data_IF_618724310373
#
_entry.id   IF_618724310373
#
_cell.length_a   1.000
_cell.length_b   1.000
_cell.length_c   1.000
_cell.angle_alpha   90.00
_cell.angle_beta   90.00
_cell.angle_gamma   90.00
#
_symmetry.space_group_name_H-M   'P 1'
#
loop_
_entity.id
_entity.type
_entity.pdbx_description
1 polymer ?
#
# COMPACT_ATOMS: atom_id res chain seq x y z
N UNK A 1 9.67 37.16 -18.50
CA UNK A 1 10.57 35.43 -17.88
C UNK A 1 11.01 35.57 -18.58
N UNK A 2 12.30 34.68 -18.55
CA UNK A 2 13.22 34.23 -19.52
C UNK A 2 12.90 33.05 -20.26
N UNK A 3 12.53 32.35 -21.44
CA UNK A 3 12.40 31.23 -21.79
C UNK A 3 13.51 30.10 -21.58
N UNK A 4 14.19 30.44 -20.93
CA UNK A 4 15.21 29.66 -20.70
C UNK A 4 15.36 28.83 -19.18
N UNK A 5 14.32 29.09 -18.27
CA UNK A 5 13.92 28.33 -17.05
C UNK A 5 12.44 27.26 -16.68
N UNK A 6 12.09 27.47 -17.90
CA UNK A 6 10.64 26.15 -17.73
C UNK A 6 11.43 24.92 -17.41
N UNK A 7 11.37 24.56 -16.34
CA UNK A 7 11.34 23.00 -15.77
C UNK A 7 10.84 21.81 -15.81
N UNK A 8 9.89 22.12 -17.14
CA UNK A 8 9.10 21.09 -17.58
C UNK A 8 8.55 21.62 -19.11
N UNK A 9 8.65 20.75 -20.16
CA UNK A 9 7.78 21.02 -20.93
C UNK A 9 6.81 19.95 -21.86
N UNK A 10 5.01 21.07 -22.26
CA UNK A 10 4.20 19.28 -23.09
C UNK A 10 5.27 18.72 -24.02
N UNK A 11 4.98 17.86 -24.43
CA UNK A 11 5.41 16.98 -25.40
C UNK A 11 4.41 16.78 -26.66
N UNK A 12 3.13 15.59 -25.84
CA UNK A 12 2.35 15.37 -26.51
C UNK A 12 1.11 14.63 -25.94
N UNK A 13 -0.56 14.83 -25.97
CA UNK A 13 -1.59 14.93 -25.54
C UNK A 13 -1.51 13.63 -25.65
N UNK A 14 -1.75 12.61 -24.68
CA UNK A 14 -2.19 11.61 -24.45
C UNK A 14 -3.54 11.15 -24.44
N UNK A 15 -4.31 11.54 -23.78
CA UNK A 15 -6.05 11.42 -23.48
C UNK A 15 -6.62 12.91 -23.39
N UNK A 16 -7.52 13.39 -23.78
CA UNK A 16 -8.32 14.68 -22.83
C UNK A 16 -7.61 15.30 -21.99
N UNK A 17 -7.59 14.99 -20.79
CA UNK A 17 -7.15 15.28 -19.63
C UNK A 17 -5.93 14.81 -19.46
N UNK A 18 -5.33 14.07 -19.86
CA UNK A 18 -3.38 13.76 -19.46
C UNK A 18 -2.40 13.74 -20.90
N UNK A 19 -1.90 15.15 -20.72
CA UNK A 19 -0.68 15.13 -21.42
C UNK A 19 1.08 14.08 -21.24
N UNK A 20 1.46 14.00 -21.65
CA UNK A 20 3.13 13.49 -21.85
C UNK A 20 4.05 14.78 -21.63
N UNK A 21 4.57 14.72 -20.65
CA UNK A 21 5.40 16.44 -20.30
C UNK A 21 7.21 15.58 -20.29
N UNK A 22 7.71 16.67 -20.41
CA UNK A 22 9.58 15.96 -20.14
C UNK A 22 9.92 17.12 -19.72
N UNK A 23 11.29 16.86 -19.25
CA UNK A 23 12.25 17.56 -18.31
C UNK A 23 13.46 17.72 -19.49
N UNK A 24 13.44 19.18 -19.54
CA UNK A 24 14.67 19.33 -21.04
C UNK A 24 15.96 18.88 -20.72
N UNK A 25 16.13 18.83 -19.00
CA UNK A 25 17.52 18.74 -19.08
C UNK A 25 18.33 17.12 -18.80
N UNK A 26 17.16 16.38 -18.89
CA UNK A 26 17.55 15.13 -18.46
C UNK A 26 16.62 14.18 -19.51
N UNK A 27 15.59 14.96 -20.36
CA UNK A 27 14.47 13.70 -21.13
C UNK A 27 13.73 12.86 -20.20
N UNK A 28 13.64 12.94 -18.49
CA UNK A 28 12.82 12.46 -18.15
C UNK A 28 11.14 13.05 -18.48
N UNK A 29 10.47 11.53 -18.70
CA UNK A 29 9.06 11.71 -18.92
C UNK A 29 8.52 11.56 -17.86
N UNK A 30 7.36 12.36 -18.08
CA UNK A 30 6.33 12.97 -16.76
C UNK A 30 5.12 12.81 -17.38
N UNK A 31 3.81 12.67 -16.30
CA UNK A 31 2.66 13.45 -17.02
C UNK A 31 1.91 14.16 -16.43
N UNK A 32 1.66 15.25 -17.31
CA UNK A 32 0.85 16.61 -16.84
C UNK A 32 -0.69 16.51 -17.03
N UNK A 33 -1.41 16.87 -15.55
CA UNK A 33 -2.89 17.31 -16.32
C UNK A 33 -3.28 18.71 -15.66
N UNK A 34 -3.98 19.13 -16.99
CA UNK A 34 -4.53 20.54 -16.57
C UNK A 34 -5.06 20.65 -14.93
N UNK A 35 -4.80 21.75 -14.34
CA UNK A 35 -5.62 21.97 -12.65
C UNK A 35 -7.21 22.11 -13.34
N UNK A 36 -7.40 22.52 -14.07
CA UNK A 36 -8.77 22.79 -14.79
C UNK A 36 -9.31 21.50 -15.23
N UNK A 37 -8.50 20.39 -15.58
CA UNK A 37 -9.66 18.70 -15.96
C UNK A 37 -9.32 18.21 -13.86
N UNK A 38 -9.12 18.71 -13.08
CA UNK A 38 -9.56 18.47 -12.40
C UNK A 38 -11.05 18.84 -11.64
N UNK A 39 -11.35 19.78 -12.61
CA UNK A 39 -13.07 20.04 -12.28
C UNK A 39 -14.25 19.16 -12.71
N UNK A 40 -14.70 18.54 -11.43
CA UNK A 40 -15.81 18.27 -11.88
C UNK A 40 -16.70 19.95 -11.50
N UNK A 41 -15.71 20.81 -11.18
CA UNK A 41 -17.00 22.61 -11.35
C UNK A 41 -16.96 23.14 -13.03
N UNK A 42 -15.98 22.51 -13.75
CA UNK A 42 -16.53 23.08 -15.17
C UNK A 42 -17.32 22.30 -15.91
N UNK A 43 -17.73 21.11 -15.35
CA UNK A 43 -19.17 19.78 -15.97
C UNK A 43 -20.30 20.56 -15.00
N UNK A 44 -19.74 20.75 -13.52
CA UNK A 44 -21.38 20.45 -12.50
C UNK A 44 -21.50 22.38 -12.98
N UNK A 45 -20.61 23.28 -13.25
CA UNK A 45 -21.29 24.65 -13.39
C UNK A 45 -22.77 24.49 -14.33
N UNK A 46 -22.61 23.47 -15.34
CA UNK A 46 -24.21 23.17 -15.93
C UNK A 46 -24.73 21.87 -15.25
N UNK A 47 -24.55 21.11 -14.28
CA UNK A 47 -25.27 19.95 -14.63
C UNK A 47 -25.13 19.74 -13.01
N UNK A 48 -24.35 20.37 -11.55
CA UNK A 48 -23.81 19.28 -10.62
C UNK A 48 -24.71 20.06 -9.04
N UNK A 49 -24.84 19.31 -7.82
CA UNK A 49 -25.17 19.47 -6.91
C UNK A 49 -23.90 21.07 -6.03
N UNK A 50 -24.77 21.60 -5.87
CA UNK A 50 -23.31 22.67 -4.67
C UNK A 50 -22.30 22.27 -3.87
N UNK A 51 -22.13 20.93 -3.18
CA UNK A 51 -21.65 19.95 -2.85
C UNK A 51 -20.43 19.98 -3.59
N UNK A 52 -20.66 19.39 -4.69
CA UNK A 52 -19.59 19.24 -5.75
C UNK A 52 -18.77 20.11 -6.13
N UNK A 53 -19.52 21.57 -6.65
CA UNK A 53 -19.15 22.52 -6.64
C UNK A 53 -18.05 23.21 -5.53
N UNK A 54 -18.30 23.09 -4.92
CA UNK A 54 -17.84 23.78 -3.30
C UNK A 54 -16.17 23.06 -3.23
N UNK A 55 -16.46 21.47 -3.18
CA UNK A 55 -15.25 20.66 -3.18
C UNK A 55 -13.96 21.10 -4.40
N UNK A 56 -14.74 21.02 -5.41
CA UNK A 56 -13.62 21.52 -6.38
C UNK A 56 -13.13 23.04 -6.54
N UNK A 57 -14.07 23.92 -5.79
CA UNK A 57 -13.54 24.84 -5.73
C UNK A 57 -12.23 25.16 -4.96
N UNK A 58 -12.31 24.05 -3.97
CA UNK A 58 -11.10 23.91 -2.80
C UNK A 58 -10.06 23.85 -3.22
N UNK A 59 -9.62 23.02 -4.20
CA UNK A 59 -8.68 22.72 -4.77
C UNK A 59 -7.64 23.65 -5.54
N UNK A 60 -8.61 24.68 -5.57
CA UNK A 60 -8.13 25.68 -6.56
C UNK A 60 -7.66 26.71 -5.55
N UNK A 61 -8.36 27.19 -4.79
CA UNK A 61 -8.29 27.85 -3.66
C UNK A 61 -6.79 27.54 -3.38
N UNK A 62 -7.15 26.22 -2.86
CA UNK A 62 -5.58 25.73 -1.85
C UNK A 62 -4.11 25.82 -2.61
N UNK A 63 -4.71 25.80 -4.22
CA UNK A 63 -3.59 26.00 -5.27
C UNK A 63 -2.62 27.21 -5.18
N UNK A 64 -4.01 28.20 -5.46
CA UNK A 64 -3.81 29.56 -5.96
C UNK A 64 -3.60 30.43 -4.77
N UNK A 65 -4.85 30.63 -3.78
CA UNK A 65 -5.31 31.21 -2.69
C UNK A 65 -4.29 31.04 -1.61
N UNK A 66 -4.26 29.92 -1.15
CA UNK A 66 -3.41 29.70 -0.03
C UNK A 66 -2.01 28.84 -0.52
N UNK A 67 -1.79 28.61 -1.66
CA UNK A 67 -0.45 28.21 -2.00
C UNK A 67 -0.11 27.22 -1.01
N UNK A 68 -0.78 26.01 -1.18
CA UNK A 68 -0.72 24.84 -0.45
C UNK A 68 -0.27 23.52 -1.19
N UNK A 69 0.13 23.96 -2.68
CA UNK A 69 0.76 23.20 -3.71
C UNK A 69 2.14 22.89 -3.36
N UNK A 70 3.21 23.57 -2.67
CA UNK A 70 4.26 23.29 -1.64
C UNK A 70 4.09 21.95 -0.84
N UNK A 71 3.16 22.53 -0.21
CA UNK A 71 3.28 21.46 0.89
C UNK A 71 2.22 20.04 0.18
N UNK A 72 1.84 19.75 -0.43
CA UNK A 72 0.94 18.81 -1.43
C UNK A 72 2.23 18.50 -2.15
N UNK A 73 2.97 18.86 -2.75
CA UNK A 73 4.29 18.14 -3.01
C UNK A 73 5.58 17.65 -2.24
N UNK A 74 5.26 18.70 -1.07
CA UNK A 74 6.29 17.89 0.34
C UNK A 74 5.89 16.41 0.38
N UNK A 75 4.24 17.09 0.89
CA UNK A 75 3.56 15.37 1.59
C UNK A 75 4.02 14.14 -0.05
N UNK A 76 4.08 14.60 -1.00
CA UNK A 76 3.38 13.36 -2.22
C UNK A 76 5.01 13.03 -2.49
N UNK A 77 6.62 14.15 -1.90
CA UNK A 77 7.96 13.49 -2.34
C UNK A 77 8.29 12.26 -1.53
N UNK A 78 7.92 11.01 -1.83
CA UNK A 78 8.36 9.78 -1.44
C UNK A 78 8.31 8.61 -2.08
N UNK A 79 9.79 7.78 -2.49
CA UNK A 79 10.30 7.13 -3.48
C UNK A 79 8.98 6.26 -4.39
N UNK A 80 8.47 5.90 -3.28
CA UNK A 80 6.95 4.51 -3.40
C UNK A 80 6.00 5.29 -3.57
N UNK A 81 5.74 6.80 -3.85
CA UNK A 81 4.49 7.27 -3.49
C UNK A 81 4.67 7.86 -5.27
N UNK A 82 3.73 8.02 -5.80
CA UNK A 82 3.29 8.43 -7.09
C UNK A 82 3.64 10.28 -7.04
N UNK A 83 4.83 11.06 -7.20
CA UNK A 83 5.21 12.29 -6.84
C UNK A 83 4.34 13.48 -7.57
N UNK A 84 4.10 14.59 -7.10
CA UNK A 84 3.88 15.61 -7.57
C UNK A 84 5.37 16.56 -7.82
N UNK A 85 6.07 15.72 -9.40
CA UNK A 85 7.19 15.98 -9.80
C UNK A 85 7.26 17.94 -9.98
N UNK A 86 6.23 18.18 -10.22
CA UNK A 86 6.10 20.23 -10.45
C UNK A 86 4.95 20.60 -10.99
N UNK A 87 4.94 21.78 -11.63
CA UNK A 87 4.20 22.39 -11.95
C UNK A 87 4.65 23.13 -13.13
N UNK A 88 3.53 23.02 -14.43
CA UNK A 88 4.44 23.50 -15.57
C UNK A 88 3.06 24.82 -16.09
N UNK A 89 3.34 26.19 -16.52
CA UNK A 89 2.12 26.98 -16.74
C UNK A 89 2.87 27.17 -18.53
N UNK A 90 2.11 27.20 -19.45
CA UNK A 90 2.49 27.04 -20.67
C UNK A 90 0.99 27.88 -21.05
N UNK A 91 1.71 28.09 -22.66
CA UNK A 91 0.53 28.59 -23.42
C UNK A 91 -0.56 27.07 -24.26
N UNK A 92 -1.59 27.19 -24.10
CA UNK A 92 -2.45 25.81 -25.12
C UNK A 92 -1.48 25.05 -25.99
N UNK A 93 -1.13 24.10 -26.69
CA UNK A 93 -0.61 23.89 -27.70
C UNK A 93 -1.21 24.00 -28.93
N UNK A 94 -2.86 23.78 -28.58
CA UNK A 94 -3.47 24.25 -30.10
C UNK A 94 -4.80 25.12 -29.58
N UNK A 95 -4.31 26.90 -29.35
CA UNK A 95 -5.47 27.71 -29.45
C UNK A 95 -6.42 27.37 -29.41
N UNK A 96 -7.85 27.47 -29.28
CA UNK A 96 -8.81 27.99 -30.01
C UNK A 96 -8.98 29.52 -31.26
N UNK A 97 -9.60 29.27 -32.48
CA UNK A 97 -9.10 30.58 -33.08
C UNK A 97 -10.14 31.77 -32.78
N UNK A 98 -10.48 31.51 -31.83
CA UNK A 98 -10.72 32.77 -30.91
C UNK A 98 -10.71 33.16 -29.63
N UNK A 99 -9.85 32.34 -29.01
CA UNK A 99 -9.26 32.87 -27.70
C UNK A 99 -8.16 34.06 -28.22
N UNK A 100 -8.63 35.48 -27.46
CA UNK A 100 -7.90 36.69 -27.94
C UNK A 100 -7.04 36.72 -26.47
N UNK A 101 -7.37 35.91 -25.70
CA UNK A 101 -6.63 36.16 -24.27
C UNK A 101 -4.63 35.53 -24.72
N UNK A 102 -4.13 35.99 -24.00
CA UNK A 102 -2.81 35.17 -24.04
C UNK A 102 -3.04 34.37 -22.59
N UNK A 103 -4.29 33.39 -22.88
CA UNK A 103 -4.16 32.69 -21.89
C UNK A 103 -2.90 31.51 -21.29
N UNK A 104 -2.45 31.71 -20.50
CA UNK A 104 -1.31 30.27 -20.05
C UNK A 104 -2.64 29.09 -19.72
N UNK A 105 -2.02 28.08 -19.69
CA UNK A 105 -2.44 26.86 -19.39
C UNK A 105 -1.62 26.70 -17.97
N UNK A 106 -2.10 25.84 -16.61
CA UNK A 106 -1.54 25.48 -15.42
C UNK A 106 -2.05 24.10 -15.58
N UNK A 107 -0.37 23.53 -15.42
CA UNK A 107 -0.15 21.67 -15.39
C UNK A 107 0.26 21.52 -13.91
N UNK A 108 -0.61 20.69 -12.91
CA UNK A 108 0.17 19.70 -12.20
C UNK A 108 0.77 18.30 -12.89
N UNK A 109 2.25 18.07 -12.82
CA UNK A 109 3.65 17.24 -13.51
C UNK A 109 3.12 16.38 -12.45
N UNK A 110 3.35 15.01 -13.06
CA UNK A 110 3.27 13.67 -12.04
C UNK A 110 4.22 12.62 -12.17
N UNK A 111 4.73 11.71 -11.28
CA UNK A 111 5.53 10.80 -12.19
C UNK A 111 5.03 9.99 -13.05
N UNK A 112 5.30 9.73 -14.53
CA UNK A 112 5.26 8.73 -15.67
C UNK A 112 5.09 7.38 -14.79
N UNK A 113 4.51 6.31 -14.38
CA UNK A 113 4.02 5.13 -14.50
C UNK A 113 4.22 4.43 -15.41
N UNK A 114 5.29 4.36 -16.32
CA UNK A 114 5.07 3.47 -17.67
C UNK A 114 5.02 1.99 -17.86
N UNK A 115 5.26 1.68 -16.72
CA UNK A 115 4.77 0.03 -16.68
C UNK A 115 3.44 -0.46 -16.41
N UNK A 116 2.89 0.69 -15.87
CA UNK A 116 1.38 0.72 -15.68
C UNK A 116 1.09 -0.28 -14.30
N UNK A 117 -0.25 -0.32 -14.13
CA UNK A 117 -0.60 -0.71 -12.80
C UNK A 117 -0.74 -2.48 -12.50
N UNK A 118 -0.39 -2.68 -11.22
CA UNK A 118 -0.33 -4.02 -10.42
C UNK A 118 -1.74 -4.71 -10.93
N UNK A 119 -2.58 -4.78 -11.26
CA UNK A 119 -4.00 -5.18 -11.59
C UNK A 119 -4.02 -5.88 -13.14
N UNK A 120 -3.10 -4.98 -13.97
CA UNK A 120 -2.95 -5.96 -15.27
C UNK A 120 -2.10 -7.04 -15.26
N UNK A 121 -1.09 -7.28 -13.79
CA UNK A 121 0.25 -8.17 -14.06
C UNK A 121 -0.90 -9.33 -13.17
N UNK A 122 -1.69 -8.93 -12.30
CA UNK A 122 -2.79 -9.86 -12.03
C UNK A 122 -3.94 -10.61 -12.68
N UNK A 123 -4.56 -10.12 -13.42
CA UNK A 123 -5.33 -10.54 -14.48
C UNK A 123 -4.25 -11.34 -15.52
N UNK A 124 -3.11 -10.74 -15.96
CA UNK A 124 -2.50 -11.66 -16.91
C UNK A 124 -1.40 -12.85 -16.52
N UNK A 125 -1.46 -12.90 -15.03
CA UNK A 125 -0.79 -13.90 -14.38
C UNK A 125 -1.08 -15.42 -14.55
N UNK A 126 -1.57 -15.31 -15.96
CA UNK A 126 -2.04 -17.28 -15.78
C UNK A 126 -0.84 -17.96 -16.22
N UNK A 127 0.15 -17.64 -15.23
CA UNK A 127 1.75 -18.77 -15.35
C UNK A 127 1.09 -20.28 -14.90
N UNK A 128 1.15 -21.38 -16.38
CA UNK A 128 1.13 -22.72 -15.49
C UNK A 128 2.20 -23.49 -15.00
N UNK A 129 2.48 -22.51 -14.33
CA UNK A 129 3.64 -23.35 -13.08
C UNK A 129 3.29 -24.73 -12.75
N UNK A 130 4.04 -25.92 -12.13
CA UNK A 130 4.30 -26.99 -11.68
C UNK A 130 3.99 -26.45 -10.51
N UNK A 131 4.52 -25.36 -9.52
CA UNK A 131 4.42 -24.85 -7.95
C UNK A 131 2.60 -23.77 -7.95
N UNK A 132 1.94 -24.43 -6.12
CA UNK A 132 1.33 -23.80 -6.14
C UNK A 132 1.74 -22.19 -6.11
N UNK A 133 2.49 -21.24 -6.82
CA UNK A 133 2.47 -20.11 -6.54
C UNK A 133 1.68 -18.81 -8.05
N UNK A 134 1.45 -18.19 -7.80
CA UNK A 134 0.58 -17.48 -8.80
C UNK A 134 1.62 -16.43 -9.15
N UNK A 135 2.06 -15.37 -8.90
CA UNK A 135 3.06 -14.26 -9.27
C UNK A 135 4.67 -15.15 -8.40
N UNK A 136 5.41 -14.68 -8.80
CA UNK A 136 6.89 -14.37 -8.32
C UNK A 136 7.08 -14.56 -6.92
N UNK A 137 7.54 -15.09 -6.21
CA UNK A 137 7.91 -14.49 -5.28
C UNK A 137 8.67 -12.75 -4.37
N UNK A 138 9.56 -12.82 -5.25
CA UNK A 138 10.37 -11.71 -5.78
C UNK A 138 9.80 -10.37 -5.74
N UNK A 139 8.52 -10.61 -6.38
CA UNK A 139 7.29 -9.91 -7.26
C UNK A 139 6.35 -8.95 -6.26
N UNK A 140 6.32 -10.15 -4.98
CA UNK A 140 5.19 -9.88 -3.95
C UNK A 140 6.33 -9.47 -3.02
N UNK A 141 7.28 -9.66 -2.86
CA UNK A 141 8.34 -8.69 -1.61
C UNK A 141 8.41 -7.02 -2.33
N UNK A 142 9.00 -7.47 -3.68
CA UNK A 142 9.05 -6.04 -4.73
C UNK A 142 7.88 -5.06 -3.96
N UNK A 143 6.63 -5.34 -3.50
CA UNK A 143 5.43 -5.02 -3.52
C UNK A 143 5.02 -4.62 -1.99
N UNK A 144 5.46 -5.43 -1.69
CA UNK A 144 5.51 -5.62 -0.03
C UNK A 144 6.28 -4.21 0.74
N UNK A 145 7.04 -4.55 0.07
CA UNK A 145 8.35 -3.53 0.93
C UNK A 145 8.42 -2.25 0.89
N UNK A 146 7.79 -2.27 -0.82
CA UNK A 146 7.79 -0.75 -1.11
C UNK A 146 6.36 0.04 -1.07
N UNK A 147 5.46 -0.71 -0.89
CA UNK A 147 3.96 0.25 -0.30
C UNK A 147 3.95 -0.18 1.34
N UNK A 148 4.68 -0.50 2.21
CA UNK A 148 5.06 -0.34 3.37
C UNK A 148 5.92 0.32 3.91
N UNK A 149 7.02 0.45 3.05
CA UNK A 149 7.49 2.72 3.08
C UNK A 149 6.89 3.69 2.59
N UNK A 150 5.82 3.18 1.51
CA UNK A 150 4.84 4.31 1.66
C UNK A 150 3.71 4.75 2.39
N UNK A 151 3.26 3.65 3.03
CA UNK A 151 2.61 3.68 4.24
C UNK A 151 3.14 4.18 5.52
N UNK A 152 4.38 3.65 6.05
CA UNK A 152 5.23 4.37 6.91
C UNK A 152 5.44 5.89 6.65
N UNK A 153 5.56 6.28 5.43
CA UNK A 153 5.73 8.05 5.80
C UNK A 153 4.30 8.58 5.29
N UNK A 154 3.08 7.56 5.00
CA UNK A 154 2.14 8.42 5.04
C UNK A 154 1.49 8.59 6.49
N UNK A 155 1.43 7.28 7.33
CA UNK A 155 0.93 7.25 8.47
C UNK A 155 1.94 8.12 9.69
N UNK A 156 3.50 7.49 9.17
CA UNK A 156 3.92 8.22 11.02
C UNK A 156 5.37 9.19 10.11
N UNK A 157 5.62 9.37 9.16
CA UNK A 157 6.23 10.59 8.65
C UNK A 157 7.49 10.41 8.86
N UNK A 158 8.00 8.52 8.37
CA UNK A 158 9.43 8.62 8.25
C UNK A 158 9.46 7.78 7.25
N UNK A 159 10.70 8.52 6.68
CA UNK A 159 11.72 7.93 5.62
C UNK A 159 12.46 6.85 5.71
N UNK A 160 13.20 6.07 4.84
CA UNK A 160 14.13 5.10 5.21
C UNK A 160 15.28 5.99 4.69
N UNK A 161 16.30 6.44 5.19
CA UNK A 161 17.46 6.92 4.98
C UNK A 161 18.43 6.10 5.05
N UNK A 162 19.30 5.89 3.69
CA UNK A 162 20.35 5.05 3.32
C UNK A 162 21.55 6.18 3.54
N UNK A 163 22.61 5.56 4.84
CA UNK A 163 24.06 5.78 4.68
C UNK A 163 24.66 4.97 3.28
N UNK A 164 24.54 5.82 2.20
CA UNK A 164 25.18 5.46 0.98
C UNK A 164 27.15 4.57 1.28
N UNK A 165 27.89 4.92 1.85
CA UNK A 165 29.49 4.39 2.38
C UNK A 165 29.41 3.16 3.03
N UNK A 166 27.79 2.74 4.12
CA UNK A 166 27.87 1.90 4.59
C UNK A 166 27.22 0.24 4.09
N UNK A 167 26.33 1.28 3.60
CA UNK A 167 24.62 0.92 3.05
C UNK A 167 23.98 0.54 4.49
N UNK A 168 23.93 1.35 5.45
CA UNK A 168 23.57 1.27 6.75
C UNK A 168 21.87 2.07 6.46
N UNK A 169 20.58 1.44 6.93
CA UNK A 169 19.61 2.15 6.93
C UNK A 169 18.72 2.47 7.79
N UNK A 170 18.52 3.74 8.30
CA UNK A 170 17.97 3.90 9.60
C UNK A 170 16.38 5.09 8.88
N UNK A 171 15.00 4.48 9.52
CA UNK A 171 14.32 5.31 9.47
C UNK A 171 14.74 6.90 9.91
N UNK A 172 14.59 8.11 9.47
CA UNK A 172 14.46 9.22 9.29
C UNK A 172 13.26 9.91 9.51
N UNK A 173 13.16 10.82 11.13
CA UNK A 173 12.08 11.64 10.79
C UNK A 173 12.27 12.88 10.03
N UNK A 174 11.27 12.76 9.13
CA UNK A 174 11.59 14.20 8.27
C UNK A 174 10.46 15.55 9.01
N UNK A 175 9.57 15.58 9.36
CA UNK A 175 8.67 16.67 10.25
C UNK A 175 7.90 16.28 11.00
N UNK A 176 8.34 17.15 12.23
CA UNK A 176 8.14 17.03 13.96
C UNK A 176 6.17 17.40 13.75
N UNK A 177 5.75 17.64 12.78
CA UNK A 177 4.04 18.07 12.53
C UNK A 177 3.47 17.10 11.69
N UNK A 178 4.08 16.11 11.63
CA UNK A 178 3.53 15.18 10.83
C UNK A 178 1.96 14.75 10.82
N UNK A 179 0.70 15.03 10.04
CA UNK A 179 -0.39 14.37 10.05
C UNK A 179 -0.80 13.70 9.69
N UNK A 180 -1.35 12.20 10.10
CA UNK A 180 -1.16 10.78 9.70
C UNK A 180 -2.35 11.09 8.64
N UNK A 181 -2.03 10.48 7.36
CA UNK A 181 -2.76 10.40 5.92
C UNK A 181 -3.20 9.46 5.87
N UNK A 182 -4.26 8.92 5.60
CA UNK A 182 -5.16 7.34 5.60
C UNK A 182 -5.07 7.66 3.98
N UNK A 183 -4.08 6.65 3.33
CA UNK A 183 -4.79 6.15 2.44
C UNK A 183 -6.23 6.30 1.50
N UNK A 184 -7.04 4.79 2.26
CA UNK A 184 -8.86 4.95 1.94
C UNK A 184 -9.01 3.89 0.85
N UNK A 185 -7.62 2.95 -0.19
CA UNK A 185 -8.17 2.65 -1.54
C UNK A 185 -6.87 1.83 -1.91
N UNK A 186 -6.12 1.10 -1.19
CA UNK A 186 -5.31 0.71 -1.30
C UNK A 186 -5.53 -1.04 -2.28
N UNK A 187 -5.40 -1.01 -3.45
CA UNK A 187 -6.06 -1.77 -4.40
C UNK A 187 -4.88 -2.59 -5.23
N UNK A 188 -4.85 -2.95 -6.19
CA UNK A 188 -3.69 -3.39 -7.32
C UNK A 188 -3.97 -2.70 -8.34
N UNK A 189 -4.92 -1.43 -8.57
CA UNK A 189 -5.04 -0.68 -9.58
C UNK A 189 -4.54 0.80 -8.85
N UNK A 190 -4.07 0.85 -7.69
CA UNK A 190 -3.33 1.66 -7.17
C UNK A 190 -2.25 1.57 -6.93
N UNK A 191 -1.68 0.56 -7.04
CA UNK A 191 -0.01 0.40 -7.39
C UNK A 191 0.05 0.27 -8.34
N UNK A 192 1.25 1.32 -9.03
CA UNK A 192 1.80 1.32 -10.50
C UNK A 192 3.65 0.96 -10.11
N UNK A 193 3.66 0.87 -11.23
CA UNK A 193 4.95 0.39 -11.19
C UNK A 193 5.65 1.21 -12.75
N UNK A 194 7.49 1.50 -12.37
CA UNK A 194 7.83 2.18 -13.78
C UNK A 194 8.94 1.02 -14.18
N UNK A 195 9.20 1.51 -15.35
CA UNK A 195 10.08 0.06 -16.33
C UNK A 195 11.69 0.16 -15.28
N UNK A 196 12.12 -0.65 -15.11
CA UNK A 196 13.44 -0.81 -14.99
C UNK A 196 14.12 0.15 -15.90
N UNK A 197 15.24 0.61 -14.88
CA UNK A 197 15.86 2.11 -15.99
C UNK A 197 17.72 1.26 -15.54
N UNK A 198 17.64 0.39 -14.70
CA UNK A 198 19.02 0.04 -14.53
C UNK A 198 19.21 -1.27 -14.11
N UNK A 199 19.65 -1.96 -13.28
CA UNK A 199 19.97 -3.54 -13.17
C UNK A 199 19.37 -4.03 -11.98
N UNK A 200 18.09 -3.03 -11.66
CA UNK A 200 16.82 -3.76 -10.98
C UNK A 200 16.21 -4.82 -11.61
N UNK A 201 15.47 -5.43 -10.63
CA UNK A 201 14.94 -6.48 -11.45
C UNK A 201 13.76 -5.94 -12.20
N UNK A 202 12.70 -5.49 -11.06
CA UNK A 202 11.72 -4.93 -11.29
C UNK A 202 12.05 -2.80 -10.95
N UNK A 203 11.50 -1.72 -11.85
CA UNK A 203 11.24 -0.60 -11.71
C UNK A 203 10.33 0.03 -10.69
N UNK A 204 10.64 0.95 -10.01
CA UNK A 204 10.01 1.39 -8.92
C UNK A 204 8.34 1.15 -8.46
N UNK A 205 8.38 0.68 -7.85
CA UNK A 205 6.56 0.51 -7.26
C UNK A 205 6.52 1.72 -6.48
N UNK A 206 5.05 1.94 -6.82
CA UNK A 206 4.36 3.13 -6.33
C UNK A 206 3.36 3.15 -6.13
N UNK A 207 3.06 3.71 -4.73
CA UNK A 207 1.13 4.02 -4.50
C UNK A 207 0.70 5.43 -4.99
N UNK A 208 -0.23 5.30 -5.79
CA UNK A 208 -0.96 6.46 -6.20
C UNK A 208 -2.56 6.66 -5.95
N UNK A 209 -3.47 7.23 -6.29
CA UNK A 209 -4.74 7.22 -6.44
C UNK A 209 -5.18 8.19 -5.04
N UNK A 210 -4.77 8.74 -4.59
CA UNK A 210 -4.87 9.94 -3.37
C UNK A 210 -5.82 10.31 -3.27
N UNK A 211 -6.97 10.61 -3.95
CA UNK A 211 -8.23 10.87 -4.25
C UNK A 211 -9.15 10.87 -2.94
N UNK A 212 -9.29 9.40 -2.38
CA UNK A 212 -9.81 9.13 -1.20
C UNK A 212 -9.20 9.33 -0.02
N UNK A 213 -7.81 10.14 0.04
CA UNK A 213 -6.94 9.65 0.99
C UNK A 213 -7.48 11.28 2.20
N UNK A 214 -7.24 10.78 3.51
CA UNK A 214 -7.66 11.01 4.41
C UNK A 214 -7.00 11.73 5.67
N UNK A 215 -6.65 12.96 6.06
CA UNK A 215 -5.90 13.68 7.10
C UNK A 215 -6.55 13.58 8.45
N UNK A 216 -5.72 12.64 9.31
CA UNK A 216 -6.50 12.16 10.65
C UNK A 216 -7.37 13.31 11.61
N UNK A 217 -6.27 14.77 11.42
CA UNK A 217 -7.13 15.57 12.05
C UNK A 217 -6.19 15.54 13.32
N UNK A 218 -5.55 15.09 13.91
CA UNK A 218 -4.58 14.66 14.97
C UNK A 218 -2.73 14.44 14.71
N UNK A 219 -2.24 15.18 15.67
CA UNK A 219 -0.28 14.99 15.40
C UNK A 219 -0.14 13.33 15.49
N UNK A 220 0.38 12.26 14.79
CA UNK A 220 0.99 11.33 15.52
C UNK A 220 1.73 11.62 16.89
N UNK A 221 1.14 11.45 18.24
CA UNK A 221 2.26 11.34 19.23
C UNK A 221 3.61 11.00 19.12
N UNK A 222 4.19 11.74 19.59
CA UNK A 222 5.99 11.39 19.45
C UNK A 222 7.26 12.04 20.31
N UNK A 223 6.47 12.32 21.39
CA UNK A 223 7.09 12.62 22.52
C UNK A 223 7.77 11.41 23.68
N UNK A 224 7.51 10.36 23.08
CA UNK A 224 8.23 9.00 24.04
C UNK A 224 9.96 8.84 23.30
N UNK A 225 10.73 8.27 24.67
CA UNK A 225 11.64 8.63 24.12
C UNK A 225 12.40 7.13 22.61
N UNK A 226 12.80 7.38 22.10
CA UNK A 226 13.24 6.06 20.86
C UNK A 226 13.71 5.18 21.76
N UNK A 227 12.56 3.96 22.19
CA UNK A 227 12.97 2.78 22.86
C UNK A 227 13.66 2.09 21.67
N UNK A 228 14.44 0.62 22.21
CA UNK A 228 14.88 0.03 20.88
C UNK A 228 13.88 -0.67 20.23
N UNK A 229 12.60 -0.65 20.42
CA UNK A 229 11.95 -1.38 19.93
C UNK A 229 10.72 -0.54 18.94
N UNK A 230 10.97 0.33 18.66
CA UNK A 230 10.55 1.78 17.86
C UNK A 230 9.43 3.02 18.32
N UNK A 231 9.17 3.80 17.60
CA UNK A 231 8.28 4.80 17.74
C UNK A 231 7.04 4.55 18.74
N UNK A 232 6.66 4.65 20.09
CA UNK A 232 5.37 4.43 20.54
C UNK A 232 4.54 5.21 19.69
N UNK A 233 3.53 5.09 19.12
CA UNK A 233 2.17 5.84 18.56
C UNK A 233 0.85 5.99 19.62
N UNK A 234 1.69 6.89 20.87
CA UNK A 234 0.62 6.43 21.68
C UNK A 234 0.48 8.71 21.95
N UNK A 235 -0.92 9.01 21.18
CA UNK A 235 -1.46 9.68 22.31
C UNK A 235 -1.96 9.41 23.13
N UNK A 236 -1.95 10.65 24.18
CA UNK A 236 -2.35 10.17 25.30
C UNK A 236 -4.29 10.63 24.66
N UNK A 237 -4.56 10.97 23.92
CA UNK A 237 -5.86 11.02 23.36
C UNK A 237 -6.16 11.04 21.77
N UNK A 238 -5.71 10.08 21.38
CA UNK A 238 -6.61 9.47 20.01
C UNK A 238 -5.84 8.43 18.77
N UNK A 239 -6.35 7.89 18.81
CA UNK A 239 -6.24 6.74 17.28
C UNK A 239 -6.26 7.48 16.15
N UNK A 240 -5.33 6.64 15.19
CA UNK A 240 -5.41 7.56 13.67
C UNK A 240 -6.43 7.23 13.30
N UNK A 241 -7.62 7.94 12.70
CA UNK A 241 -8.97 7.02 12.35
C UNK A 241 -9.27 8.41 11.29
N UNK A 242 -10.08 7.58 10.02
CA UNK A 242 -11.23 8.04 9.25
C UNK A 242 -12.02 7.81 9.10
N UNK A 243 -13.05 8.66 8.74
CA UNK A 243 -14.30 7.78 8.03
C UNK A 243 -14.19 6.66 6.62
N UNK A 244 -14.67 5.92 6.49
CA UNK A 244 -15.19 4.77 5.50
C UNK A 244 -14.78 5.81 3.95
N UNK A 245 -14.18 5.81 3.11
CA UNK A 245 -14.29 6.34 1.62
C UNK A 245 -15.29 5.84 0.88
N UNK A 246 -15.26 4.76 1.02
CA UNK A 246 -16.56 3.74 0.23
C UNK A 246 -17.69 2.99 1.49
N UNK A 247 -18.76 3.50 2.50
CA UNK A 247 -19.22 3.02 3.15
C UNK A 247 -19.71 1.72 3.30
N UNK A 248 -19.18 1.01 4.16
CA UNK A 248 -19.40 -0.99 3.67
C UNK A 248 -20.88 -1.20 4.56
N UNK A 249 -21.69 -1.65 3.60
CA UNK A 249 -23.03 -2.07 3.84
C UNK A 249 -22.81 -2.84 5.41
N UNK A 250 -23.54 -2.10 6.21
CA UNK A 250 -23.99 -2.12 7.77
C UNK A 250 -23.18 -1.62 8.53
N UNK A 251 -22.49 -0.71 8.14
CA UNK A 251 -21.86 0.60 9.01
C UNK A 251 -22.73 2.01 8.60
N UNK A 252 -22.17 2.91 9.59
CA UNK A 252 -23.07 4.05 9.71
C UNK A 252 -22.20 5.30 9.76
N UNK A 253 -20.70 5.10 9.80
CA UNK A 253 -20.32 6.78 10.12
C UNK A 253 -19.97 7.04 8.49
N UNK A 254 -20.68 8.49 8.38
CA UNK A 254 -20.88 8.98 6.73
C UNK A 254 -19.37 9.54 6.73
N UNK A 255 -18.88 10.03 5.61
CA UNK A 255 -18.08 10.18 4.44
C UNK A 255 -16.97 10.77 5.00
N UNK A 256 -18.04 12.34 5.34
CA UNK A 256 -17.87 13.67 5.97
C UNK A 256 -17.99 13.83 7.18
N UNK A 257 -17.69 12.97 8.27
CA UNK A 257 -17.54 12.88 9.38
C UNK A 257 -17.17 14.04 10.22
N UNK A 258 -17.23 14.69 11.11
CA UNK A 258 -16.46 15.93 11.75
C UNK A 258 -15.26 14.77 12.85
N UNK A 259 -14.53 15.79 13.04
CA UNK A 259 -13.72 15.06 14.13
C UNK A 259 -14.01 14.96 15.25
N UNK A 260 -15.37 15.61 15.97
CA UNK A 260 -15.97 15.20 17.36
C UNK A 260 -16.53 14.08 16.56
N UNK A 261 -17.78 14.59 15.68
CA UNK A 261 -18.83 12.81 15.27
C UNK A 261 -17.62 11.51 15.44
N UNK A 262 -16.43 11.96 14.69
CA UNK A 262 -15.50 10.04 14.82
C UNK A 262 -15.00 9.83 16.00
N UNK A 263 -14.57 11.05 16.92
CA UNK A 263 -14.34 10.75 18.43
C UNK A 263 -15.69 10.06 18.78
N UNK A 264 -16.85 10.28 18.46
CA UNK A 264 -18.06 9.93 19.20
C UNK A 264 -18.01 8.64 18.91
N UNK A 265 -18.06 8.27 17.75
CA UNK A 265 -18.11 7.10 16.86
C UNK A 265 -17.26 5.53 17.42
N UNK A 266 -16.44 6.16 17.76
CA UNK A 266 -14.76 5.59 17.93
C UNK A 266 -15.44 4.87 19.58
N UNK A 267 -15.57 6.05 20.16
CA UNK A 267 -15.91 5.46 22.00
C UNK A 267 -17.14 4.61 21.95
N UNK A 268 -17.95 4.63 21.28
CA UNK A 268 -19.53 3.77 20.97
C UNK A 268 -18.89 2.68 20.84
N UNK A 269 -18.33 2.29 19.53
CA UNK A 269 -17.63 1.17 18.85
C UNK A 269 -16.83 0.37 20.07
N UNK A 270 -15.90 1.15 20.42
CA UNK A 270 -14.75 0.31 22.01
C UNK A 270 -15.37 -0.11 22.77
N UNK A 271 -16.78 0.93 23.17
CA UNK A 271 -17.38 0.49 24.29
C UNK A 271 -18.18 -1.24 24.01
N UNK A 272 -18.16 -1.59 22.68
CA UNK A 272 -19.04 -2.47 22.13
C UNK A 272 -20.26 -2.36 21.99
N UNK A 273 -21.00 -1.10 22.30
CA UNK A 273 -22.36 -0.57 22.03
C UNK A 273 -23.23 -0.55 20.78
N UNK A 274 -21.69 0.35 19.68
CA UNK A 274 -22.18 0.00 18.45
C UNK A 274 -21.19 -0.41 17.02
N UNK A 275 -21.10 -1.60 16.92
CA UNK A 275 -20.23 -2.54 16.06
C UNK A 275 -20.75 -2.05 14.38
N UNK A 276 -21.63 -0.99 14.47
CA UNK A 276 -21.89 -0.50 13.29
C UNK A 276 -21.28 1.19 13.20
N UNK A 277 -20.54 1.35 14.06
CA UNK A 277 -20.58 2.67 13.88
C UNK A 277 -18.49 2.81 13.47
N UNK A 278 -17.65 1.65 13.57
CA UNK A 278 -16.66 1.33 13.24
C UNK A 278 -15.87 2.46 12.00
N UNK A 279 -15.03 2.48 12.63
CA UNK A 279 -14.05 4.25 11.80
C UNK A 279 -13.10 3.51 10.47
N UNK A 280 -12.56 3.65 9.76
CA UNK A 280 -11.40 2.91 9.18
C UNK A 280 -9.86 3.73 9.97
N UNK A 281 -9.03 3.01 9.96
CA UNK A 281 -7.69 2.79 10.75
C UNK A 281 -6.61 2.30 9.95
N UNK A 282 -5.29 2.65 10.34
CA UNK A 282 -3.96 1.88 9.60
C UNK A 282 -4.08 0.16 9.46
N UNK A 283 -4.80 -0.03 10.56
CA UNK A 283 -5.04 -1.34 10.48
C UNK A 283 -5.48 -1.88 9.17
N UNK A 284 -6.93 -1.31 8.74
CA UNK A 284 -7.58 -1.39 7.72
C UNK A 284 -6.56 -0.95 5.96
N UNK A 285 -5.55 -0.31 6.20
CA UNK A 285 -4.65 0.00 5.23
C UNK A 285 -3.55 -1.18 5.22
N UNK A 286 -2.95 -1.91 6.32
CA UNK A 286 -2.21 -3.40 6.33
C UNK A 286 -3.13 -4.34 5.75
N UNK A 287 -4.34 -4.61 6.16
CA UNK A 287 -5.29 -5.23 5.66
C UNK A 287 -5.09 -5.26 4.12
N UNK A 288 -5.63 -3.81 3.70
CA UNK A 288 -5.91 -3.77 2.02
C UNK A 288 -4.63 -3.93 1.53
N UNK A 289 -3.14 -3.54 1.97
CA UNK A 289 -2.23 -4.41 1.42
C UNK A 289 -2.25 -6.04 1.37
N UNK A 290 -2.27 -6.98 2.78
CA UNK A 290 -2.94 -7.87 2.95
C UNK A 290 -3.45 -8.56 1.18
N UNK A 291 -4.23 -8.12 1.62
CA UNK A 291 -5.23 -8.47 0.24
C UNK A 291 -4.97 -7.94 -0.86
N UNK A 292 -4.71 -7.50 -1.33
CA UNK A 292 -3.55 -7.30 -2.78
C UNK A 292 -2.63 -8.34 -2.21
N UNK A 293 -2.01 -8.69 -1.93
CA UNK A 293 -0.39 -9.91 -1.19
C UNK A 293 -1.50 -11.31 -2.04
N UNK A 294 -2.18 -11.31 -1.11
CA UNK A 294 -2.96 -12.42 -1.02
C UNK A 294 -3.65 -13.30 -2.71
N UNK A 295 -3.97 -12.13 -2.82
CA UNK A 295 -4.26 -11.75 -4.54
C UNK A 295 -3.12 -12.71 -5.51
N UNK A 296 -2.29 -11.63 -5.24
CA UNK A 296 -0.99 -11.84 -5.78
C UNK A 296 -0.49 -13.19 -5.67
N UNK A 297 -0.98 -13.94 -4.25
CA UNK A 297 0.01 -15.25 -3.87
C UNK A 297 -1.17 -16.64 -4.37
N UNK A 298 -2.81 -16.10 -4.58
CA UNK A 298 -3.33 -16.77 -4.77
C UNK A 298 -4.10 -16.88 -6.19
N UNK A 299 -3.89 -16.06 -6.93
CA UNK A 299 -4.79 -15.52 -8.20
C UNK A 299 -6.64 -15.09 -7.71
N UNK A 300 -7.15 -15.02 -6.32
CA UNK A 300 -8.11 -15.30 -5.97
C UNK A 300 -8.14 -13.62 -5.23
N UNK A 301 -9.63 -13.42 -5.18
CA UNK A 301 -9.82 -12.24 -4.11
C UNK A 301 -10.10 -12.68 -2.83
N UNK A 302 -9.40 -12.24 -1.69
CA UNK A 302 -9.44 -12.43 -0.30
C UNK A 302 -10.98 -11.64 -0.36
N UNK A 303 -12.09 -12.73 0.46
CA UNK A 303 -13.37 -11.93 0.86
C UNK A 303 -13.14 -10.61 1.85
N UNK A 304 -14.27 -9.54 1.79
CA UNK A 304 -14.08 -8.42 2.75
C UNK A 304 -14.34 -8.97 3.99
N UNK A 305 -13.26 -7.93 5.02
CA UNK A 305 -13.57 -8.34 6.35
C UNK A 305 -14.00 -7.80 7.06
N UNK A 306 -14.88 -6.68 6.65
CA UNK A 306 -16.52 -6.38 6.96
C UNK A 306 -17.65 -7.21 6.78
N UNK A 307 -18.71 -7.22 7.15
CA UNK A 307 -19.91 -7.93 6.55
C UNK A 307 -20.15 -8.06 5.36
N UNK A 308 -20.30 -9.27 5.26
CA UNK A 308 -20.68 -9.84 3.97
C UNK A 308 -22.27 -9.09 3.39
N UNK A 309 -21.78 -8.26 1.82
CA UNK A 309 -23.12 -7.46 1.61
C UNK A 309 -24.11 -8.24 0.81
N UNK A 310 -23.72 -9.27 0.98
CA UNK A 310 -24.97 -10.82 0.07
C UNK A 310 -25.92 -11.31 1.16
N UNK A 311 -25.66 -11.40 2.16
CA UNK A 311 -26.59 -12.10 3.21
C UNK A 311 -26.85 -10.98 4.33
N UNK A 312 -28.30 -10.89 4.76
CA UNK A 312 -28.86 -9.98 5.71
C UNK A 312 -27.91 -10.36 6.97
N UNK A 313 -27.59 -11.97 7.23
CA UNK A 313 -27.25 -12.25 8.58
C UNK A 313 -26.02 -11.36 8.63
N UNK A 314 -25.22 -10.47 7.90
CA UNK A 314 -24.21 -9.16 7.94
C UNK A 314 -22.97 -10.32 8.52
N UNK A 315 -22.79 -11.66 7.89
CA UNK A 315 -21.88 -12.75 7.71
C UNK A 315 -20.33 -12.13 7.83
N UNK A 316 -19.44 -12.77 8.18
CA UNK A 316 -17.96 -12.66 7.50
C UNK A 316 -17.53 -13.93 7.36
N UNK A 317 -16.88 -14.29 6.58
CA UNK A 317 -15.98 -15.13 5.56
C UNK A 317 -14.56 -15.48 5.72
N UNK A 318 -14.01 -14.88 6.52
CA UNK A 318 -12.68 -15.23 6.58
C UNK A 318 -12.48 -15.20 8.20
N UNK A 319 -11.51 -15.90 8.24
CA UNK A 319 -11.21 -16.54 10.33
C UNK A 319 -9.51 -17.05 9.27
N UNK A 320 -9.40 -17.14 11.05
CA UNK A 320 -7.07 -17.52 11.14
C UNK A 320 -7.22 -18.25 12.27
N UNK A 321 -6.50 -18.23 12.39
CA UNK A 321 -5.51 -18.99 13.71
C UNK A 321 -5.54 -17.69 15.15
N UNK A 322 -5.82 -18.10 16.28
CA UNK A 322 -5.43 -17.03 17.32
C UNK A 322 -3.81 -17.22 17.02
N UNK A 323 -3.30 -18.52 17.62
CA UNK A 323 -1.69 -18.55 17.22
C UNK A 323 -1.46 -18.21 15.25
N UNK A 324 -1.13 -17.67 15.08
CA UNK A 324 -0.94 -17.15 13.70
C UNK A 324 0.62 -17.85 13.24
N UNK A 325 -0.45 -18.88 12.10
CA UNK A 325 0.61 -20.00 11.09
C UNK A 325 0.61 -21.12 12.17
N UNK A 326 -0.34 -21.71 12.85
CA UNK A 326 0.20 -22.61 13.99
C UNK A 326 0.45 -24.12 12.78
N UNK A 327 -0.29 -24.61 11.52
CA UNK A 327 0.96 -25.66 11.01
C UNK A 327 2.05 -25.64 10.48
N UNK A 328 2.40 -24.03 10.23
CA UNK A 328 4.10 -24.10 10.25
C UNK A 328 4.88 -23.91 11.57
N UNK A 329 4.27 -23.67 12.60
CA UNK A 329 4.94 -23.76 13.75
C UNK A 329 5.09 -24.97 14.25
N UNK A 330 3.88 -25.70 14.32
CA UNK A 330 4.26 -26.86 14.38
C UNK A 330 5.14 -28.28 13.92
N UNK A 331 4.93 -27.62 12.43
CA UNK A 331 5.48 -28.71 11.44
C UNK A 331 7.24 -28.44 11.69
N UNK A 332 7.29 -27.07 12.62
CA UNK A 332 9.12 -26.71 12.80
C UNK A 332 9.41 -27.35 14.05
N UNK A 333 8.47 -27.02 14.61
CA UNK A 333 8.86 -27.67 16.44
C UNK A 333 8.72 -29.36 16.61
N UNK A 334 7.62 -29.57 16.20
CA UNK A 334 7.39 -31.10 16.62
C UNK A 334 8.02 -32.12 15.41
N UNK A 335 8.20 -31.70 14.18
CA UNK A 335 8.65 -32.54 12.93
C UNK A 335 10.40 -32.23 12.88
N UNK A 336 10.58 -31.37 13.04
CA UNK A 336 11.60 -30.87 12.74
C UNK A 336 12.25 -30.24 11.34
N UNK A 337 10.70 -29.46 11.05
CA UNK A 337 10.95 -28.86 9.34
C UNK A 337 11.98 -27.93 8.95
N UNK A 338 12.95 -28.44 8.60
CA UNK A 338 14.14 -26.88 8.04
C UNK A 338 13.83 -26.69 6.71
N UNK A 339 12.35 -26.97 6.08
CA UNK A 339 11.93 -26.72 4.36
C UNK A 339 12.02 -25.23 4.98
N UNK A 340 12.42 -24.41 3.71
CA UNK A 340 12.64 -22.46 3.72
C UNK A 340 10.66 -22.33 3.16
N UNK A 341 10.49 -23.25 2.26
CA UNK A 341 8.81 -23.23 1.71
C UNK A 341 7.82 -23.80 2.64
N UNK A 342 6.22 -22.79 2.58
CA UNK A 342 5.35 -23.13 3.88
C UNK A 342 5.00 -24.31 3.05
N UNK A 343 4.46 -24.33 1.36
CA UNK A 343 3.97 -25.62 1.12
C UNK A 343 4.61 -27.17 1.18
N UNK A 344 5.92 -27.18 1.74
CA UNK A 344 6.32 -28.33 1.70
C UNK A 344 6.29 -29.60 2.01
N UNK A 345 6.28 -30.87 2.00
CA UNK A 345 5.83 -32.10 2.35
C UNK A 345 5.57 -32.55 3.34
N UNK A 346 6.37 -31.56 4.31
CA UNK A 346 6.04 -31.95 5.74
C UNK A 346 4.94 -31.36 6.40
N UNK A 347 4.45 -30.14 5.93
CA UNK A 347 3.33 -29.38 5.87
C UNK A 347 1.69 -30.35 5.23
N UNK A 348 2.57 -30.09 4.36
CA UNK A 348 1.26 -31.10 3.31
C UNK A 348 0.86 -32.52 4.08
N UNK A 349 1.58 -33.21 4.77
CA UNK A 349 1.41 -34.37 5.19
C UNK A 349 0.86 -34.61 6.56
N UNK A 350 0.71 -32.91 7.20
CA UNK A 350 -0.03 -32.89 8.07
C UNK A 350 -1.19 -32.18 7.77
N UNK A 351 -1.88 -31.81 6.55
CA UNK A 351 -3.36 -30.95 6.23
C UNK A 351 -3.70 -32.78 5.59
N UNK A 352 -2.98 -33.62 5.34
CA UNK A 352 -3.29 -34.53 4.87
C UNK A 352 -3.29 -35.87 5.78
N UNK A 353 -2.77 -35.82 7.24
CA UNK A 353 -2.92 -36.80 7.88
C UNK A 353 -4.35 -37.31 8.83
N UNK A 354 -5.24 -37.33 7.65
CA UNK A 354 -6.68 -37.75 7.89
C UNK A 354 -7.26 -38.08 6.45
N UNK A 355 -6.63 -39.49 5.86
CA UNK A 355 -6.60 -39.94 4.42
C UNK A 355 -8.29 -40.47 4.23
N UNK A 356 -9.17 -40.85 5.27
CA UNK A 356 -10.15 -41.16 5.05
C UNK A 356 -11.12 -39.91 4.88
N UNK A 357 -11.24 -38.75 5.03
CA UNK A 357 -11.62 -37.69 5.27
C UNK A 357 -11.78 -37.04 3.06
N UNK A 358 -12.86 -37.12 2.62
CA UNK A 358 -12.97 -36.33 1.14
C UNK A 358 -11.92 -35.41 0.96
N UNK A 359 -11.74 -34.78 -0.33
CA UNK A 359 -10.61 -33.94 -0.10
C UNK A 359 -11.31 -32.06 0.61
N UNK A 360 -12.89 -32.19 0.06
CA UNK A 360 -13.62 -30.96 1.24
C UNK A 360 -13.27 -30.80 2.40
N UNK A 361 -13.01 -32.26 3.39
CA UNK A 361 -12.36 -32.50 4.50
C UNK A 361 -11.42 -32.86 5.18
N UNK A 362 -10.06 -32.58 4.11
CA UNK A 362 -9.16 -32.13 4.87
C UNK A 362 -8.80 -30.96 6.35
N UNK A 363 -7.62 -31.82 7.23
CA UNK A 363 -7.96 -31.33 8.72
C UNK A 363 -7.75 -29.71 8.35
N UNK A 364 -8.77 -28.93 8.85
CA UNK A 364 -8.29 -27.55 8.75
C UNK A 364 -7.62 -27.19 10.62
N UNK A 365 -7.10 -26.84 10.53
CA UNK A 365 -6.62 -26.10 11.89
C UNK A 365 -7.88 -25.99 13.34
N UNK A 366 -7.44 -26.95 14.16
CA UNK A 366 -7.78 -27.08 14.83
C UNK A 366 -7.64 -26.58 16.32
N UNK A 367 -6.85 -25.24 15.98
CA UNK A 367 -6.46 -24.17 17.06
C UNK A 367 -7.82 -23.49 17.36
N UNK A 368 -7.56 -22.45 18.21
CA UNK A 368 -8.85 -21.63 18.36
C UNK A 368 -8.60 -20.24 17.50
N UNK A 369 -9.80 -19.92 16.77
CA UNK A 369 -10.17 -19.20 15.80
C UNK A 369 -10.63 -17.83 16.60
N UNK A 370 -10.03 -16.97 15.79
CA UNK A 370 -10.02 -15.35 16.28
C UNK A 370 -12.00 -14.99 15.46
N UNK A 371 -12.62 -16.11 15.08
CA UNK A 371 -13.84 -16.19 14.64
C UNK A 371 -14.01 -17.44 14.61
N UNK A 372 -14.47 -18.36 15.54
CA UNK A 372 -14.89 -19.32 15.57
C UNK A 372 -15.77 -20.22 14.88
N UNK A 373 -17.06 -18.85 14.54
CA UNK A 373 -18.11 -19.47 13.69
C UNK A 373 -17.51 -19.00 11.94
N UNK A 374 -17.63 -20.20 11.15
CA UNK A 374 -17.78 -19.38 9.57
C UNK A 374 -19.34 -19.24 9.67
N UNK A 375 -19.88 -18.96 8.08
CA UNK A 375 -21.21 -18.27 8.09
C UNK A 375 -21.87 -19.38 8.33
N UNK A 376 -22.59 -18.91 9.63
CA UNK A 376 -23.84 -19.53 10.20
C UNK A 376 -25.04 -19.01 9.59
N UNK A 377 -24.87 -18.56 8.14
CA UNK A 377 -26.33 -18.01 7.43
C UNK A 377 -27.56 -18.89 7.06
N UNK A 378 -28.58 -18.85 7.59
CA UNK A 378 -29.59 -19.27 7.94
C UNK A 378 -30.04 -20.23 6.54
N UNK A 379 -29.79 -19.06 5.77
CA UNK A 379 -30.59 -19.09 3.60
C UNK A 379 -29.38 -19.45 3.26
N UNK A 380 -28.05 -20.28 3.97
CA UNK A 380 -26.66 -20.71 2.96
C UNK A 380 -26.59 -18.98 2.21
N UNK A 381 -25.03 -18.84 2.72
CA UNK A 381 -24.69 -17.67 1.82
C UNK A 381 -23.77 -18.39 0.61
N UNK A 382 -23.54 -17.63 -0.79
CA UNK A 382 -22.70 -18.28 -1.05
C UNK A 382 -21.86 -17.75 -1.34
N UNK A 383 -21.05 -17.02 -0.26
CA UNK A 383 -19.88 -16.92 -0.31
C UNK A 383 -19.40 -17.89 0.58
N UNK A 384 -17.56 -18.80 0.09
CA UNK A 384 -17.23 -19.56 0.34
C UNK A 384 -16.07 -18.45 1.50
N UNK A 385 -16.42 -19.76 3.15
CA UNK A 385 -15.28 -19.43 4.00
C UNK A 385 -13.65 -19.43 3.92
N UNK A 386 -12.79 -18.61 4.15
CA UNK A 386 -11.71 -18.41 3.84
C UNK A 386 -10.45 -18.65 5.41
N UNK A 387 -10.27 -19.94 5.32
CA UNK A 387 -9.17 -19.77 6.58
C UNK A 387 -7.78 -19.28 5.81
N UNK A 388 -7.45 -17.93 6.35
CA UNK A 388 -6.03 -17.68 6.27
C UNK A 388 -4.64 -18.13 6.09
N UNK A 389 -4.72 -18.86 7.35
CA UNK A 389 -3.70 -19.62 7.99
C UNK A 389 -3.39 -21.02 7.02
N UNK A 390 -4.32 -22.14 6.71
CA UNK A 390 -4.96 -22.79 6.43
C UNK A 390 -4.23 -22.93 4.50
N UNK A 391 -4.68 -21.79 4.06
CA UNK A 391 -4.38 -21.42 2.44
C UNK A 391 -3.48 -21.05 2.56
N UNK A 392 -2.56 -19.97 3.35
CA UNK A 392 -0.87 -19.64 3.16
C UNK A 392 0.10 -20.92 3.58
N UNK A 393 -0.20 -21.41 4.36
CA UNK A 393 0.15 -22.58 4.70
C UNK A 393 0.61 -23.80 3.64
N UNK A 394 -0.23 -23.81 2.48
CA UNK A 394 -0.40 -24.43 1.27
C UNK A 394 0.49 -24.21 -0.12
N UNK A 395 0.99 -22.79 0.14
CA UNK A 395 1.61 -21.90 -1.12
C UNK A 395 2.81 -22.57 -1.15
N UNK A 396 3.88 -22.20 -2.05
CA UNK A 396 4.80 -22.69 -2.76
C UNK A 396 5.28 -21.33 -2.13
N UNK A 397 5.47 -20.69 -1.70
CA UNK A 397 6.12 -19.61 -1.13
C UNK A 397 6.82 -19.41 0.41
N UNK A 398 7.94 -19.04 0.45
CA UNK A 398 8.90 -19.08 1.26
C UNK A 398 8.32 -18.66 2.47
N UNK A 399 8.52 -19.59 3.64
CA UNK A 399 7.56 -19.12 4.67
C UNK A 399 8.14 -17.42 5.82
N UNK A 400 9.35 -16.62 4.89
CA UNK A 400 9.59 -15.64 5.10
C UNK A 400 8.27 -14.71 4.82
N UNK A 401 7.99 -15.17 3.33
CA UNK A 401 7.07 -14.21 2.86
C UNK A 401 5.40 -14.48 3.44
N UNK A 402 4.80 -15.76 3.71
CA UNK A 402 4.11 -15.89 4.58
C UNK A 402 3.74 -15.59 5.69
N UNK A 403 4.93 -15.60 6.76
CA UNK A 403 4.64 -14.81 7.65
C UNK A 403 4.65 -13.35 7.62
N UNK A 404 5.41 -12.62 6.56
CA UNK A 404 5.01 -11.25 6.13
C UNK A 404 3.73 -11.21 5.98
N UNK A 405 3.12 -11.48 5.51
CA UNK A 405 2.04 -11.24 4.56
C UNK A 405 0.92 -11.97 5.91
N UNK A 406 1.11 -12.68 6.59
CA UNK A 406 0.22 -12.86 7.68
C UNK A 406 -0.05 -11.98 9.32
N UNK A 407 1.19 -11.00 9.15
CA UNK A 407 1.30 -10.14 9.97
C UNK A 407 0.38 -8.84 9.41
N UNK A 408 0.32 -8.81 8.23
CA UNK A 408 -1.05 -7.61 7.41
C UNK A 408 -1.80 -7.66 8.39
N UNK A 409 -2.51 -9.45 8.54
CA UNK A 409 -3.36 -9.79 8.99
C UNK A 409 -3.79 -9.72 10.74
N UNK A 410 -2.38 -9.47 11.24
CA UNK A 410 -2.40 -9.43 12.53
C UNK A 410 -3.56 -8.09 13.25
N UNK A 411 -4.79 -8.76 13.38
CA UNK A 411 -5.38 -7.32 13.59
C UNK A 411 -6.08 -7.51 14.81
N UNK A 412 -5.78 -6.33 15.57
CA UNK A 412 -6.48 -6.28 17.35
C UNK A 412 -7.84 -5.39 16.70
N UNK A 413 -8.96 -6.10 17.61
CA UNK A 413 -10.18 -4.95 16.76
C UNK A 413 -10.79 -4.14 17.74
N UNK A 414 -9.97 -4.28 19.12
CA UNK A 414 -10.16 -3.01 20.50
C UNK A 414 -9.23 -1.99 19.92
N UNK A 415 -8.20 -2.31 19.64
CA UNK A 415 -6.87 -1.55 19.15
C UNK A 415 -5.77 -1.63 18.23
N UNK A 416 -5.46 -0.01 17.76
CA UNK A 416 -4.79 -0.06 16.59
C UNK A 416 -3.33 -0.71 17.03
N UNK A 417 -3.17 -1.79 17.17
CA UNK A 417 -1.91 -2.06 18.46
C UNK A 417 -0.45 -1.78 17.36
N UNK A 418 -0.48 -1.85 16.36
CA UNK A 418 0.77 -1.60 15.37
C UNK A 418 0.88 -0.60 14.60
N UNK A 419 2.23 0.55 14.35
CA UNK A 419 2.58 0.99 13.80
C UNK A 419 2.87 0.61 12.60
N UNK A 420 3.08 1.68 11.82
CA UNK A 420 3.37 1.06 10.43
C UNK A 420 5.07 1.23 9.90
N UNK A 421 5.90 2.07 10.92
CA UNK A 421 7.13 2.17 10.79
C UNK A 421 7.50 0.19 11.38
N UNK A 422 7.14 -0.19 12.69
CA UNK A 422 7.18 -0.99 13.46
C UNK A 422 7.61 -2.38 12.78
N UNK A 423 5.98 -2.61 12.11
CA UNK A 423 5.21 -2.93 10.87
C UNK A 423 6.52 -3.18 9.75
N UNK A 424 6.73 -2.29 9.55
CA UNK A 424 7.59 -2.00 8.19
C UNK A 424 9.25 -2.95 8.52
N UNK A 425 9.68 -2.94 9.93
CA UNK A 425 10.95 -3.06 10.35
C UNK A 425 10.80 -4.64 10.35
N UNK A 426 9.84 -5.49 10.92
CA UNK A 426 9.63 -6.67 10.95
C UNK A 426 9.44 -7.10 9.55
N UNK A 427 8.65 -6.71 8.58
CA UNK A 427 8.81 -7.58 7.17
C UNK A 427 10.26 -7.12 6.79
N UNK A 428 11.10 -5.78 6.55
CA UNK A 428 12.02 -5.33 5.95
C UNK A 428 13.15 -6.70 6.80
N UNK A 429 13.28 -7.23 8.07
CA UNK A 429 13.96 -8.23 8.70
C UNK A 429 14.08 -9.30 8.07
N UNK A 430 12.15 -10.02 7.81
CA UNK A 430 12.01 -11.01 6.76
C UNK A 430 12.53 -11.16 5.47
N UNK A 431 12.48 -10.36 4.79
CA UNK A 431 12.91 -9.89 3.35
C UNK A 431 14.36 -9.84 3.35
N UNK A 432 14.92 -9.14 4.33
CA UNK A 432 16.67 -9.76 4.39
C UNK A 432 16.76 -10.96 4.36
N UNK A 433 16.35 -11.69 5.10
CA UNK A 433 16.27 -13.06 5.48
C UNK A 433 15.76 -13.84 3.70
N UNK A 434 14.56 -13.37 3.26
CA UNK A 434 14.22 -14.11 2.13
C UNK A 434 15.46 -14.30 1.46
N UNK A 435 16.18 -12.88 0.92
CA UNK A 435 17.26 -12.24 -0.13
C UNK A 435 18.66 -12.95 0.09
N UNK A 436 18.82 -13.75 1.31
CA UNK A 436 20.09 -14.56 1.91
C UNK A 436 19.42 -15.77 1.48
N UNK A 437 18.45 -16.41 2.30
CA UNK A 437 18.30 -17.67 2.32
C UNK A 437 17.80 -18.51 0.76
N UNK A 438 17.07 -17.71 -0.05
CA UNK A 438 16.09 -18.54 -0.87
C UNK A 438 17.23 -17.60 -2.27
N UNK A 439 17.19 -18.90 -3.92
CA UNK A 439 17.94 -18.80 -4.71
C UNK A 439 17.32 -17.18 -5.15
N UNK A 440 15.84 -17.26 -5.23
CA UNK A 440 14.87 -16.39 -6.04
C UNK A 440 15.71 -14.91 -5.07
N UNK A 441 16.06 -14.99 -4.27
CA UNK A 441 16.23 -14.12 -3.50
C UNK A 441 17.49 -13.25 -3.64
N UNK A 442 18.25 -14.27 -3.53
CA UNK A 442 19.74 -13.93 -4.03
C UNK A 442 20.14 -13.83 -5.62
N UNK A 443 19.19 -13.84 -6.22
CA UNK A 443 18.94 -13.13 -7.92
C UNK A 443 18.14 -12.18 -8.18
N UNK A 444 17.30 -11.40 -7.29
CA UNK A 444 16.66 -10.76 -7.26
C UNK A 444 17.30 -9.32 -6.78
N UNK A 445 17.49 -8.42 -8.06
CA UNK A 445 18.11 -7.07 -7.33
C UNK A 445 16.91 -6.18 -7.03
N UNK A 446 16.77 -5.38 -5.84
CA UNK A 446 15.78 -4.46 -5.54
C UNK A 446 16.58 -2.49 -5.92
N UNK A 447 15.48 -1.78 -6.04
CA UNK A 447 15.97 -0.75 -6.58
C UNK A 447 17.07 0.24 -5.81
N UNK A 448 17.56 -0.82 -4.62
CA UNK A 448 18.10 0.25 -3.34
C UNK A 448 19.66 -0.76 -3.86
N UNK A 449 19.60 -1.59 -4.31
CA UNK A 449 20.73 -2.88 -4.38
C UNK A 449 21.33 -1.97 -5.99
N UNK A 450 20.37 -2.08 -6.65
CA UNK A 450 21.25 -0.99 -7.94
C UNK A 450 21.88 0.46 -7.86
N UNK A 451 20.70 0.94 -7.06
CA UNK A 451 21.21 2.69 -6.59
C UNK A 451 22.29 2.64 -6.01
N UNK A 452 22.93 1.61 -4.88
CA UNK A 452 23.56 1.74 -3.85
C UNK A 452 25.10 0.97 -4.91
N UNK A 453 24.96 -0.16 -5.50
CA UNK A 453 25.87 0.01 -6.60
C UNK A 453 26.21 0.63 -7.22
N UNK A 454 25.58 1.59 -8.19
CA UNK A 454 25.82 2.89 -9.14
C UNK A 454 26.52 4.40 -8.05
N UNK A 455 26.01 4.62 -7.13
CA UNK A 455 26.56 5.13 -5.99
C UNK A 455 28.03 4.73 -5.92
N UNK A 456 28.11 3.76 -5.48
CA UNK A 456 29.46 2.98 -5.25
C UNK A 456 30.83 3.30 -6.63
N UNK A 457 30.40 2.97 -7.59
CA UNK A 457 30.65 3.07 -8.75
C UNK A 457 31.29 4.69 -9.27
N UNK A 458 30.48 5.41 -9.23
CA UNK A 458 30.30 7.26 -9.60
C UNK A 458 31.24 7.48 -8.55
N UNK A 459 31.88 7.06 -7.44
CA UNK A 459 32.21 7.60 -6.20
C UNK A 459 33.63 6.97 -6.36
N UNK A 460 34.10 6.01 -7.15
CA UNK A 460 35.34 5.42 -7.32
C UNK A 460 35.65 4.52 -6.04
N UNK A 461 34.63 4.02 -5.01
CA UNK A 461 34.49 3.14 -4.00
C UNK A 461 34.31 1.60 -4.47
N UNK A 462 34.16 1.12 -5.42
CA UNK A 462 33.94 -0.56 -5.80
C UNK A 462 35.32 -0.97 -5.41
N UNK A 463 36.06 -0.52 -5.86
CA UNK A 463 37.28 -1.37 -6.12
C UNK A 463 38.83 -1.53 -4.61
N UNK A 464 37.83 -0.10 -4.00
CA UNK A 464 38.52 0.11 -2.61
C UNK A 464 38.14 -1.18 -1.28
N UNK A 465 37.12 -1.60 -1.52
CA UNK A 465 36.08 -2.87 -0.92
C UNK A 465 36.83 -4.13 -0.76
N UNK A 466 36.51 -4.37 -2.55
CA UNK A 466 37.08 -5.51 -2.97
C UNK A 466 38.87 -6.17 -2.60
N UNK A 467 39.38 -4.97 -2.14
CA UNK A 467 40.49 -5.04 -2.04
C UNK A 467 41.22 -4.81 -0.68
N UNK A 468 40.27 -4.26 0.10
CA UNK A 468 40.10 -4.57 1.70
C UNK A 468 39.60 -5.43 2.11
N UNK A 469 38.88 -6.65 1.61
CA UNK A 469 38.60 -7.56 2.28
C UNK A 469 39.00 -9.16 1.46
N UNK A 470 40.11 -9.07 1.39
CA UNK A 470 41.45 -10.11 0.67
C UNK A 470 41.94 -10.60 1.79
#
# INVERSE_FOLDING_TARGET
MDPKSQQFQLVKKLTDEIWLATRPESGEEFLAKRIDDFDEYFRSRFEGSGKQQRQAKGLMDLVYEHNIGRNISHVLNHENLVSLAGYLRQKPLNPKPFDTKQATDDYLVWDNCDAGFLELLVINGGGKGRRKSFLPESLCWHVLTSVMRALTWLHDGYRLGTNWDTGEQKWIKTDMDWMPILHRDITATSIMFQHPRGEETYGSCKLGRFAKAFVSGQPADRQGEETADGPALHSSSGQILAPHANLPKGLKAPPDASAATMKKFWAEYTTGKAPDQRLYTISDEHWSLGAVLWRMMTSTKLPSQDSCSLCESKCRHITGCVQPLCLIAEAEEEEGCRCVYAGCQHIQARLDASPELRPEHRRRCDHPKWRAAGCDCPRGCPRPDVHIDDVLAQLDYSKFLVRAVRKLFDWDWETSRRGSVTLCTEINAAYRQWKTQTSEGREYVDVYDDAWKRYMVLNGKLDEQQKGGA
#
